data_IF_404328948141
#
_entry.id   IF_404328948141
#
_cell.length_a   1.000
_cell.length_b   1.000
_cell.length_c   1.000
_cell.angle_alpha   90.00
_cell.angle_beta   90.00
_cell.angle_gamma   90.00
#
_symmetry.space_group_name_H-M   'P 1'
#
loop_
_entity.id
_entity.type
_entity.pdbx_description
1 polymer ?
#
# COMPACT_ATOMS: atom_id res chain seq x y z
N UNK A 1 -17.05 21.24 6.41
CA UNK A 1 -16.33 20.51 6.60
C UNK A 1 -15.48 19.68 5.60
N UNK A 2 -14.38 20.18 4.72
CA UNK A 2 -14.02 18.92 3.81
C UNK A 2 -13.55 17.75 4.24
N UNK A 3 -14.92 16.73 3.99
CA UNK A 3 -14.45 15.55 3.96
C UNK A 3 -13.07 14.97 3.80
N UNK A 4 -11.94 14.98 4.57
CA UNK A 4 -10.94 14.44 4.80
C UNK A 4 -11.09 13.15 3.73
N UNK A 5 -10.69 13.09 2.44
CA UNK A 5 -10.89 11.62 1.31
C UNK A 5 -9.88 11.01 1.75
N UNK A 6 -9.91 9.70 2.99
CA UNK A 6 -9.46 9.09 3.47
C UNK A 6 -8.66 8.22 1.85
N UNK A 7 -7.77 8.24 2.14
CA UNK A 7 -7.14 7.30 0.65
C UNK A 7 -7.72 5.77 0.48
N UNK A 8 -7.81 5.21 -0.31
CA UNK A 8 -8.01 4.32 -0.94
C UNK A 8 -7.47 2.67 0.29
N UNK A 9 -6.76 3.17 0.86
CA UNK A 9 -5.65 2.39 1.49
C UNK A 9 -5.94 2.89 2.90
N UNK A 10 -6.08 1.78 4.45
CA UNK A 10 -5.68 2.36 5.24
C UNK A 10 -3.87 2.43 5.48
N UNK A 11 -3.40 3.15 6.99
CA UNK A 11 -2.09 3.64 6.66
C UNK A 11 -1.37 2.04 7.00
N UNK A 12 -1.73 1.63 7.82
CA UNK A 12 -1.74 -0.07 7.73
C UNK A 12 -1.51 -0.65 7.23
N UNK A 13 -2.18 -0.73 6.02
CA UNK A 13 -2.13 -1.63 4.80
C UNK A 13 -0.90 -1.27 3.94
N UNK A 14 -0.78 0.08 4.11
CA UNK A 14 0.28 0.53 3.30
C UNK A 14 1.69 0.39 3.88
N UNK A 15 1.82 0.45 4.95
CA UNK A 15 3.24 -0.34 5.75
C UNK A 15 3.33 -1.69 5.43
N UNK A 16 2.11 -2.83 5.54
CA UNK A 16 2.28 -4.10 5.68
C UNK A 16 2.63 -4.35 4.04
N UNK A 17 2.49 -3.72 2.74
CA UNK A 17 2.56 -3.87 1.68
C UNK A 17 4.12 -3.43 1.75
N UNK A 18 4.40 -2.19 1.96
CA UNK A 18 6.07 -1.77 2.07
C UNK A 18 6.90 -2.76 2.52
N UNK A 19 6.33 -3.20 3.63
CA UNK A 19 7.50 -4.72 3.97
C UNK A 19 7.49 -5.53 3.40
N UNK A 20 6.32 -6.18 2.28
CA UNK A 20 6.04 -7.27 1.56
C UNK A 20 7.18 -7.18 0.29
N UNK A 21 7.48 -5.78 -0.16
CA UNK A 21 7.90 -4.96 -1.06
C UNK A 21 9.52 -4.81 -0.57
N UNK A 22 9.92 -4.95 0.99
CA UNK A 22 10.99 -4.44 1.17
C UNK A 22 11.82 -3.05 1.06
N UNK A 23 10.17 -2.19 0.86
CA UNK A 23 10.58 -0.92 0.88
C UNK A 23 9.96 -0.01 2.12
N UNK A 24 9.67 -1.07 3.39
CA UNK A 24 9.68 -0.34 4.55
C UNK A 24 10.16 0.75 5.17
N UNK A 25 11.58 0.60 5.36
CA UNK A 25 12.76 0.83 5.61
C UNK A 25 13.18 2.32 5.15
N UNK A 26 13.10 2.47 3.84
CA UNK A 26 12.97 3.60 3.20
C UNK A 26 11.58 4.54 3.41
N UNK A 27 10.27 4.16 3.54
CA UNK A 27 9.12 4.84 3.91
C UNK A 27 9.44 5.10 5.08
N UNK A 28 10.07 4.29 6.53
CA UNK A 28 10.38 4.75 7.73
C UNK A 28 11.17 6.04 7.65
N UNK A 29 12.46 5.58 7.31
CA UNK A 29 13.13 6.62 7.24
C UNK A 29 13.15 8.25 6.41
N UNK A 30 13.07 8.48 5.36
CA UNK A 30 12.84 9.11 4.47
C UNK A 30 11.12 9.49 3.87
N UNK A 31 10.04 8.83 4.26
CA UNK A 31 8.77 9.01 3.94
C UNK A 31 8.39 8.03 2.68
N UNK A 32 6.97 8.10 1.89
CA UNK A 32 6.26 7.48 0.59
C UNK A 32 7.34 8.45 -0.58
N UNK A 33 7.73 10.11 -0.10
CA UNK A 33 8.10 10.38 -1.28
C UNK A 33 9.30 9.86 -2.15
N UNK A 34 10.08 9.06 -1.49
CA UNK A 34 11.71 8.68 -1.60
C UNK A 34 11.37 7.22 -2.25
N UNK A 35 10.39 6.85 -2.01
CA UNK A 35 9.85 5.24 -2.93
C UNK A 35 9.28 5.46 -4.29
N UNK A 36 10.64 5.38 -5.05
CA UNK A 36 10.40 5.19 -6.36
C UNK A 36 8.75 4.89 -6.95
N UNK A 37 8.67 5.55 -8.14
CA UNK A 37 7.49 5.15 -8.96
C UNK A 37 6.95 3.64 -9.59
N UNK A 38 8.27 2.89 -9.98
CA UNK A 38 7.81 1.36 -9.86
C UNK A 38 7.14 0.91 -8.56
N UNK A 39 8.01 0.90 -7.71
CA UNK A 39 7.93 0.61 -6.52
C UNK A 39 6.20 1.20 -5.71
N UNK A 40 5.71 2.35 -5.81
CA UNK A 40 4.32 2.65 -5.72
C UNK A 40 3.64 1.80 -6.82
N UNK A 41 3.75 1.51 -8.09
CA UNK A 41 3.51 1.06 -8.57
C UNK A 41 3.18 -0.12 -8.25
N UNK A 42 4.02 -1.17 -8.05
CA UNK A 42 3.89 -2.21 -7.44
C UNK A 42 3.43 -2.43 -6.01
N UNK A 43 3.05 -1.52 -5.28
CA UNK A 43 2.19 -1.74 -3.68
C UNK A 43 1.13 -1.78 -4.29
N UNK A 44 0.60 -0.92 -5.20
CA UNK A 44 -1.48 -0.90 -5.81
C UNK A 44 -1.39 -2.51 -6.43
N UNK A 45 -0.60 -2.73 -7.16
CA UNK A 45 -0.84 -4.12 -7.92
C UNK A 45 -0.73 -5.08 -6.70
N UNK A 46 0.16 -5.47 -5.31
CA UNK A 46 -0.01 -5.76 -4.95
C UNK A 46 -1.23 -5.65 -4.08
N UNK A 47 -1.59 -4.79 -3.83
CA UNK A 47 -2.81 -4.50 -2.58
C UNK A 47 -3.93 -4.79 -3.53
N UNK A 48 -4.34 -4.61 -4.92
CA UNK A 48 -5.43 -5.06 -5.97
C UNK A 48 -5.25 -6.99 -5.65
N UNK A 49 -4.24 -7.57 -6.01
CA UNK A 49 -3.97 -9.01 -5.55
C UNK A 49 -4.17 -9.45 -4.56
N UNK A 50 -4.23 -8.99 -3.63
CA UNK A 50 -4.36 -9.30 -2.15
C UNK A 50 -6.32 -9.64 -1.72
N UNK A 51 -6.81 -8.35 -2.21
CA UNK A 51 -8.05 -7.77 -2.61
C UNK A 51 -8.77 -8.96 -3.11
N UNK A 52 -8.74 -8.85 -4.84
CA UNK A 52 -8.75 -10.21 -5.63
C UNK A 52 -8.73 -11.56 -4.23
N UNK A 53 -7.69 -12.32 -4.11
CA UNK A 53 -7.58 -12.90 -3.59
C UNK A 53 -8.68 -13.35 -1.95
N UNK A 54 -8.67 -11.92 -1.20
CA UNK A 54 -9.53 -12.28 -0.25
C UNK A 54 -10.98 -12.45 -0.60
N UNK A 55 -11.55 -12.06 -2.03
CA UNK A 55 -13.21 -12.06 -2.47
C UNK A 55 -13.24 -13.45 -2.73
N UNK A 56 -11.95 -13.90 -3.54
CA UNK A 56 -12.31 -15.58 -3.83
C UNK A 56 -12.10 -16.29 -2.37
N UNK A 57 -11.76 -15.84 -1.02
CA UNK A 57 -11.86 -17.31 -0.48
C UNK A 57 -12.76 -16.81 0.62
N UNK A 58 -13.60 -15.63 0.70
CA UNK A 58 -15.22 -15.41 1.04
C UNK A 58 -16.15 -15.59 0.34
N UNK A 59 -16.03 -16.67 -0.67
CA UNK A 59 -16.76 -17.31 -1.78
C UNK A 59 -17.34 -18.93 -1.02
#
# INVERSE_FOLDING_TARGET
MARKRGGLMSDRLKYELAEELGVADVVRREGWGSVSSRNCGNLVRLAIQRAERAMTRGQ
#
